data_IF_889656815502
#
_entry.id   IF_889656815502
#
_cell.length_a   1.000
_cell.length_b   1.000
_cell.length_c   1.000
_cell.angle_alpha   90.00
_cell.angle_beta   90.00
_cell.angle_gamma   90.00
#
_symmetry.space_group_name_H-M   'P 1'
#
loop_
_entity.id
_entity.type
_entity.pdbx_description
1 polymer ?
#
# COMPACT_ATOMS: atom_id res chain seq x y z
N UNK A 1 0.45 21.42 0.25
CA UNK A 1 0.39 20.20 -0.28
C UNK A 1 0.55 19.01 0.56
N UNK A 2 -0.44 18.17 0.83
CA UNK A 2 -0.98 17.43 1.97
C UNK A 2 -0.50 15.84 1.50
N UNK A 3 0.91 15.16 1.59
CA UNK A 3 0.95 13.64 1.46
C UNK A 3 0.53 13.16 2.46
N UNK A 4 -0.42 11.84 2.69
CA UNK A 4 -0.24 10.85 3.03
C UNK A 4 0.32 9.62 2.78
N UNK A 5 0.93 8.78 3.78
CA UNK A 5 1.89 7.73 3.48
C UNK A 5 0.75 6.60 4.24
N UNK A 6 0.31 5.65 3.45
CA UNK A 6 -0.83 4.43 4.23
C UNK A 6 0.55 3.66 4.83
N UNK A 7 0.08 3.30 5.78
CA UNK A 7 0.47 1.96 6.52
C UNK A 7 -0.37 0.89 7.20
N UNK A 8 0.34 -0.66 6.84
CA UNK A 8 -0.42 -1.53 7.05
C UNK A 8 0.06 -2.44 7.12
N UNK A 9 -0.53 -3.41 8.09
CA UNK A 9 0.54 -4.56 8.56
C UNK A 9 1.28 -5.43 7.79
N UNK A 10 3.01 -5.36 7.29
CA UNK A 10 3.12 -5.82 6.96
C UNK A 10 3.93 -4.97 5.56
N UNK A 11 3.79 -3.80 5.47
CA UNK A 11 3.93 -2.78 4.85
C UNK A 11 5.28 -2.71 4.21
N UNK A 12 5.97 -2.29 3.48
CA UNK A 12 7.39 -2.16 2.61
C UNK A 12 8.18 -1.13 3.48
N UNK A 13 8.68 -1.10 4.21
CA UNK A 13 9.11 -0.11 4.92
C UNK A 13 9.90 1.09 3.88
N UNK A 14 10.59 0.93 2.51
CA UNK A 14 11.36 1.59 1.68
C UNK A 14 10.40 2.44 1.24
N UNK A 15 9.29 1.89 0.75
CA UNK A 15 8.21 2.53 -0.08
C UNK A 15 7.24 3.71 1.15
N UNK A 16 7.57 3.46 2.21
CA UNK A 16 7.20 4.39 3.20
C UNK A 16 8.32 5.52 3.53
N UNK A 17 9.42 4.81 4.00
CA UNK A 17 10.51 5.69 4.83
C UNK A 17 10.78 6.66 3.62
N UNK A 18 11.38 6.16 2.50
CA UNK A 18 11.85 7.11 1.58
C UNK A 18 11.33 8.11 0.97
N UNK A 19 10.06 8.18 0.83
CA UNK A 19 8.97 9.08 -0.15
C UNK A 19 8.66 10.01 1.24
N UNK A 20 8.64 9.54 2.43
CA UNK A 20 8.49 10.08 3.48
C UNK A 20 9.66 11.68 3.64
N UNK A 21 11.05 10.91 3.84
CA UNK A 21 11.96 11.95 3.86
C UNK A 21 12.20 12.61 3.09
N UNK A 22 11.72 12.59 1.85
CA UNK A 22 11.90 13.60 0.73
C UNK A 22 10.61 14.23 0.63
N UNK A 23 9.91 14.47 1.24
CA UNK A 23 8.84 14.92 1.42
C UNK A 23 9.04 16.27 3.14
N UNK A 24 9.04 15.44 3.68
CA UNK A 24 9.91 16.01 4.50
C UNK A 24 10.93 17.31 5.18
N UNK A 25 11.40 16.60 3.96
CA UNK A 25 12.75 17.77 3.34
C UNK A 25 12.52 19.02 2.92
N UNK A 26 11.23 18.69 1.71
CA UNK A 26 10.41 19.80 0.78
C UNK A 26 9.68 20.29 2.15
N UNK A 27 9.57 19.85 2.59
CA UNK A 27 8.14 20.47 3.78
C UNK A 27 9.61 21.81 3.95
N UNK A 28 10.55 21.16 4.81
CA UNK A 28 11.05 21.87 5.79
C UNK A 28 11.50 23.09 5.13
N UNK A 29 12.18 22.70 3.47
CA UNK A 29 12.76 23.96 2.74
C UNK A 29 11.42 25.04 2.22
N UNK A 30 10.26 24.85 2.29
CA UNK A 30 9.05 25.32 1.75
C UNK A 30 8.17 25.84 2.86
N UNK A 31 8.78 26.53 3.79
CA UNK A 31 8.14 26.81 5.15
C UNK A 31 6.77 26.30 5.59
N UNK A 32 6.37 25.18 5.72
CA UNK A 32 5.60 24.42 5.63
C UNK A 32 4.35 23.73 4.59
N UNK A 33 4.86 24.49 3.20
CA UNK A 33 3.89 24.15 2.26
C UNK A 33 3.80 22.83 1.72
N UNK A 34 4.56 21.94 2.31
CA UNK A 34 4.41 20.33 2.45
C UNK A 34 4.06 19.72 3.52
N UNK A 35 3.18 18.67 3.71
CA UNK A 35 3.27 18.32 4.85
C UNK A 35 2.85 16.79 4.79
N UNK A 36 3.62 15.94 5.52
CA UNK A 36 3.35 14.63 5.45
C UNK A 36 3.30 13.75 6.76
N UNK A 37 2.15 13.01 6.34
CA UNK A 37 1.63 12.08 7.50
C UNK A 37 1.51 10.40 7.50
N UNK A 38 1.39 9.99 8.36
CA UNK A 38 1.58 8.52 8.52
C UNK A 38 0.35 8.41 8.66
N UNK A 39 -0.27 7.41 8.01
CA UNK A 39 -1.95 6.77 8.26
C UNK A 39 -2.20 5.74 8.07
N UNK A 40 -3.42 5.05 8.79
CA UNK A 40 -4.27 3.70 8.21
C UNK A 40 -4.82 3.93 7.74
N UNK A 41 -5.82 2.76 7.83
CA UNK A 41 -7.45 2.81 7.82
C UNK A 41 -8.11 2.63 8.76
N UNK A 42 -7.57 2.13 9.46
CA UNK A 42 -7.95 2.14 11.36
C UNK A 42 -7.76 2.74 12.51
N UNK A 43 -7.30 4.40 11.76
CA UNK A 43 -7.05 5.20 12.47
C UNK A 43 -5.44 5.49 13.41
N UNK A 44 -5.60 6.23 14.27
CA UNK A 44 -3.79 6.27 14.78
C UNK A 44 -3.69 5.02 15.55
N UNK A 45 -2.77 3.98 15.09
CA UNK A 45 -1.66 2.83 15.88
C UNK A 45 -0.75 2.70 15.33
N UNK A 46 0.47 1.90 16.39
CA UNK A 46 1.44 1.43 16.14
C UNK A 46 1.37 0.49 14.87
N UNK A 47 2.01 0.08 13.64
CA UNK A 47 2.01 -1.00 12.55
C UNK A 47 2.98 -1.64 12.55
N UNK A 48 3.25 -2.28 12.32
CA UNK A 48 4.75 -3.75 12.20
C UNK A 48 4.50 -3.48 10.45
N UNK A 49 5.80 -3.29 10.34
CA UNK A 49 6.58 -3.20 8.76
C UNK A 49 6.38 -4.68 8.33
N UNK A 50 6.59 -5.09 7.30
CA UNK A 50 6.96 -6.13 6.94
C UNK A 50 8.68 -6.71 7.07
N UNK A 51 9.25 -5.79 7.44
CA UNK A 51 10.82 -6.01 7.70
C UNK A 51 11.11 -5.89 9.44
N UNK A 52 10.56 -7.24 10.44
CA UNK A 52 10.66 -7.15 11.54
C UNK A 52 12.23 -7.20 11.73
N UNK A 53 11.93 -6.50 13.14
CA UNK A 53 11.35 -6.15 13.88
C UNK A 53 10.70 -4.62 13.97
N UNK A 54 10.62 -4.12 12.99
CA UNK A 54 10.60 -2.74 12.38
C UNK A 54 8.69 -2.30 12.58
N UNK A 55 8.79 -1.39 13.82
CA UNK A 55 7.63 -0.97 13.29
C UNK A 55 7.33 0.49 12.94
N UNK A 56 6.21 1.24 12.64
CA UNK A 56 6.02 2.98 12.49
C UNK A 56 4.83 2.93 12.86
N UNK A 57 4.56 4.56 13.46
CA UNK A 57 3.38 4.79 13.97
C UNK A 57 2.78 5.85 13.50
N UNK A 58 1.44 5.43 12.54
CA UNK A 58 -0.04 6.60 12.48
C UNK A 58 -0.29 7.18 13.34
N UNK A 59 -0.27 8.69 12.72
CA UNK A 59 -0.68 9.34 13.19
C UNK A 59 -2.37 9.75 13.37
N UNK A 60 -3.28 9.01 12.34
CA UNK A 60 -5.18 9.05 12.08
C UNK A 60 -4.98 8.30 11.23
N UNK A 61 -6.61 8.42 10.64
CA UNK A 61 -7.02 8.06 9.58
C UNK A 61 -6.67 8.73 8.32
N UNK A 62 -6.43 7.54 6.92
CA UNK A 62 -6.29 8.58 5.74
C UNK A 62 -7.59 9.23 5.60
N UNK A 63 -7.74 10.13 4.99
CA UNK A 63 -8.26 11.03 4.63
C UNK A 63 -8.38 11.71 3.38
N UNK A 64 -9.09 11.04 2.43
CA UNK A 64 -9.12 11.29 0.85
C UNK A 64 -9.45 12.57 0.38
N UNK A 65 -10.68 13.30 1.23
CA UNK A 65 -10.96 14.59 0.96
C UNK A 65 -9.82 16.11 0.91
N UNK A 66 -8.70 15.31 1.91
CA UNK A 66 -7.38 16.37 2.22
C UNK A 66 -6.50 15.88 1.71
N UNK A 67 -5.94 14.75 1.24
CA UNK A 67 -4.72 14.15 0.82
C UNK A 67 -5.20 14.91 -0.41
N UNK A 68 -3.65 15.61 -1.21
CA UNK A 68 -3.51 15.91 -2.51
C UNK A 68 -2.97 14.84 -2.83
N UNK A 69 -1.84 13.89 -2.37
CA UNK A 69 -1.15 13.06 -2.31
C UNK A 69 -1.23 11.74 -1.64
N UNK A 70 -1.65 11.01 -2.34
CA UNK A 70 -1.88 9.83 -1.07
C UNK A 70 -0.63 8.24 -1.85
N UNK A 71 -0.06 7.91 -0.68
CA UNK A 71 1.03 7.06 -1.27
C UNK A 71 0.78 5.35 -0.43
N UNK A 72 0.29 4.74 -1.17
CA UNK A 72 0.27 3.37 -1.05
C UNK A 72 1.66 2.71 -1.24
N UNK A 73 1.62 2.06 0.03
CA UNK A 73 3.17 1.41 -0.20
C UNK A 73 3.05 -0.54 -0.78
N UNK A 74 3.63 -0.47 -1.53
CA UNK A 74 3.80 -2.54 -1.53
C UNK A 74 3.82 -3.19 -0.33
N UNK A 75 3.90 -4.30 -0.14
CA UNK A 75 4.43 -5.02 1.22
C UNK A 75 5.85 -5.91 1.00
N UNK A 76 6.54 -5.65 2.55
CA UNK A 76 7.81 -7.01 2.14
C UNK A 76 7.30 -8.45 2.80
N UNK A 77 7.52 -9.06 2.44
CA UNK A 77 7.07 -10.50 2.86
C UNK A 77 7.97 -11.70 2.91
N UNK A 78 7.88 -12.53 2.92
CA UNK A 78 8.33 -14.02 2.87
C UNK A 78 8.45 -14.37 0.96
N UNK A 79 9.59 -14.61 0.47
CA UNK A 79 9.44 -15.51 -0.93
C UNK A 79 9.60 -16.90 -0.55
N UNK A 80 8.27 -17.84 -0.47
CA UNK A 80 8.91 -18.90 -0.07
C UNK A 80 9.54 -19.96 -1.09
N UNK A 81 9.61 -20.96 -0.75
CA UNK A 81 10.68 -21.68 -1.69
C UNK A 81 9.72 -22.69 -2.50
N UNK A 82 9.77 -23.55 -3.29
CA UNK A 82 8.88 -24.52 -4.16
C UNK A 82 8.29 -25.91 -2.97
N UNK A 83 9.03 -26.30 -2.31
CA UNK A 83 8.83 -27.18 -1.28
C UNK A 83 7.57 -26.74 -0.06
N UNK A 84 7.18 -27.57 0.77
CA UNK A 84 6.18 -27.30 1.67
C UNK A 84 6.20 -26.22 2.06
N UNK A 85 5.35 -25.09 1.88
CA UNK A 85 5.67 -23.93 3.10
C UNK A 85 4.52 -24.02 4.13
N UNK A 86 5.57 -23.78 5.52
CA UNK A 86 4.44 -23.68 6.73
C UNK A 86 3.26 -22.87 6.66
N UNK A 87 2.36 -23.01 7.37
CA UNK A 87 1.69 -21.91 7.50
C UNK A 87 1.82 -20.60 7.54
N UNK A 88 2.44 -20.43 8.57
CA UNK A 88 3.47 -19.29 9.38
C UNK A 88 3.92 -18.50 7.57
N UNK A 89 4.98 -19.01 7.54
CA UNK A 89 5.41 -18.69 6.36
C UNK A 89 4.19 -18.00 4.40
N UNK A 90 2.96 -19.00 4.84
CA UNK A 90 2.31 -18.76 3.63
C UNK A 90 1.87 -17.18 4.66
N UNK A 91 1.49 -17.18 5.42
CA UNK A 91 1.01 -15.78 6.07
C UNK A 91 1.94 -14.70 5.95
N UNK A 92 2.88 -14.91 6.14
CA UNK A 92 4.28 -13.86 5.63
C UNK A 92 4.53 -13.52 4.57
N UNK A 93 3.79 -14.06 3.27
CA UNK A 93 4.08 -14.04 1.88
C UNK A 93 3.70 -12.88 1.28
N UNK A 94 4.36 -11.97 0.47
CA UNK A 94 3.65 -10.65 0.43
C UNK A 94 2.02 -10.99 -0.65
N UNK A 95 1.26 -12.04 -1.06
CA UNK A 95 -0.17 -11.80 -1.46
C UNK A 95 -0.96 -11.88 -0.48
N UNK A 96 -0.52 -12.77 0.93
CA UNK A 96 -1.39 -13.32 2.37
C UNK A 96 -1.47 -11.61 2.71
N UNK A 97 -0.12 -10.84 2.89
CA UNK A 97 -0.21 -9.43 3.35
C UNK A 97 -1.08 -8.73 2.61
N UNK A 98 -1.12 -8.37 0.77
CA UNK A 98 -1.78 -7.64 0.54
C UNK A 98 -3.34 -8.17 0.73
N UNK A 99 -3.46 -9.31 0.71
CA UNK A 99 -4.79 -10.03 0.63
C UNK A 99 -5.63 -9.61 2.65
N UNK A 100 -4.94 -9.39 3.69
CA UNK A 100 -5.36 -9.05 4.46
C UNK A 100 -5.50 -7.43 4.68
N UNK A 101 -4.70 -6.61 4.04
CA UNK A 101 -4.73 -5.49 3.59
C UNK A 101 -5.92 -4.92 3.06
N UNK A 102 -6.76 -5.98 1.87
CA UNK A 102 -7.86 -5.39 1.24
C UNK A 102 -9.07 -5.86 2.23
N UNK A 103 -9.18 -6.40 3.24
CA UNK A 103 -9.72 -6.96 4.33
C UNK A 103 -10.11 -5.86 5.37
N UNK A 104 -9.81 -4.93 5.41
CA UNK A 104 -9.47 -3.39 5.74
C UNK A 104 -10.79 -2.53 5.06
N UNK A 105 -10.46 -1.20 5.10
CA UNK A 105 -11.38 -0.08 4.99
C UNK A 105 -10.68 0.65 3.62
N UNK A 106 -9.26 0.53 3.36
CA UNK A 106 -8.36 0.77 2.77
C UNK A 106 -8.81 0.95 1.07
N UNK A 107 -9.53 -0.18 0.86
CA UNK A 107 -10.09 -0.40 -0.93
C UNK A 107 -11.09 0.96 -1.02
N UNK A 108 -11.33 0.90 0.29
CA UNK A 108 -12.85 2.27 0.13
C UNK A 108 -12.51 3.28 0.17
N UNK A 109 -11.12 4.03 0.81
CA UNK A 109 -10.76 4.74 1.11
C UNK A 109 -9.71 5.51 -0.32
N UNK A 110 -9.20 4.25 -0.97
CA UNK A 110 -8.83 4.10 -2.53
C UNK A 110 -9.42 4.29 -3.28
N UNK A 111 -10.79 3.45 -3.01
CA UNK A 111 -11.12 4.12 -4.37
C UNK A 111 -11.58 5.87 -3.86
N UNK A 112 -12.24 6.14 -2.80
CA UNK A 112 -12.83 7.85 -2.93
C UNK A 112 -11.42 8.39 -2.94
N UNK A 113 -10.22 8.42 -2.65
CA UNK A 113 -9.46 9.14 -3.56
C UNK A 113 -9.84 9.20 -5.06
N UNK A 114 -9.53 7.93 -6.03
CA UNK A 114 -9.64 7.86 -7.02
C UNK A 114 -10.96 8.69 -7.60
N UNK A 115 -12.20 8.33 -7.03
CA UNK A 115 -13.30 9.18 -7.37
C UNK A 115 -13.23 10.36 -7.42
N UNK A 116 -12.14 10.95 -6.81
CA UNK A 116 -12.24 12.79 -6.37
C UNK A 116 -11.09 12.86 -7.69
N UNK A 117 -10.14 12.20 -7.96
CA UNK A 117 -9.37 12.48 -9.01
C UNK A 117 -9.80 12.40 -10.50
N UNK A 118 -10.31 11.07 -10.29
CA UNK A 118 -10.26 10.47 -11.99
C UNK A 118 -12.02 10.47 -12.23
N UNK A 119 -12.45 10.41 -11.04
CA UNK A 119 -14.12 10.46 -11.31
C UNK A 119 -14.68 8.71 -11.32
N UNK A 120 -16.43 8.32 -10.71
CA UNK A 120 -16.49 7.09 -10.12
C UNK A 120 -16.20 6.25 -11.38
N UNK A 121 -16.50 6.26 -12.87
CA UNK A 121 -16.47 5.81 -13.82
C UNK A 121 -14.95 4.55 -13.89
N UNK A 122 -14.21 5.84 -14.04
CA UNK A 122 -12.72 5.13 -13.54
C UNK A 122 -12.17 4.42 -12.44
N UNK A 123 -12.78 5.01 -11.47
CA UNK A 123 -12.52 4.14 -9.92
C UNK A 123 -13.44 2.92 -9.81
N UNK A 124 -14.45 2.81 -10.58
CA UNK A 124 -15.25 1.73 -9.99
C UNK A 124 -14.30 0.39 -11.61
N UNK A 125 -14.11 0.67 -12.21
CA UNK A 125 -13.35 0.08 -13.31
C UNK A 125 -12.50 -0.28 -12.99
N UNK A 126 -11.63 -0.26 -12.31
CA UNK A 126 -10.63 -0.86 -11.49
C UNK A 126 -10.73 -1.61 -10.14
N UNK A 127 -11.23 -1.27 -9.61
CA UNK A 127 -12.05 -2.58 -9.23
C UNK A 127 -12.03 -3.90 -9.39
N UNK A 128 -12.48 -3.74 -11.37
CA UNK A 128 -12.98 -5.25 -11.43
C UNK A 128 -11.79 -6.14 -12.04
N UNK A 129 -10.62 -5.53 -12.66
CA UNK A 129 -9.21 -6.41 -12.52
C UNK A 129 -8.46 -6.70 -10.77
N UNK A 130 -8.73 -5.79 -10.33
CA UNK A 130 -8.16 -6.19 -8.56
C UNK A 130 -9.16 -7.26 -7.89
N UNK A 131 -10.05 -7.56 -8.64
CA UNK A 131 -11.21 -8.42 -8.12
C UNK A 131 -10.33 -10.21 -8.38
N UNK A 132 -9.26 -10.36 -9.32
CA UNK A 132 -8.29 -11.10 -9.57
C UNK A 132 -7.47 -11.18 -7.99
N UNK A 133 -7.03 -9.68 -8.03
CA UNK A 133 -5.71 -9.96 -6.83
C UNK A 133 -6.46 -10.60 -5.48
N UNK A 134 -7.67 -10.74 -5.15
CA UNK A 134 -8.39 -11.30 -3.87
C UNK A 134 -8.12 -12.61 -3.94
N UNK A 135 -7.87 -13.29 -5.27
CA UNK A 135 -7.72 -14.63 -5.11
C UNK A 135 -6.24 -15.72 -4.64
N UNK A 136 -5.52 -14.94 -4.64
CA UNK A 136 -4.36 -15.26 -4.21
C UNK A 136 -3.61 -16.13 -5.71
N UNK A 137 -3.77 -15.76 -7.27
CA UNK A 137 -3.43 -16.06 -7.83
C UNK A 137 -2.24 -15.84 -8.16
N UNK A 138 -0.94 -16.00 -7.22
CA UNK A 138 0.35 -16.40 -7.81
C UNK A 138 0.99 -16.77 -9.45
N UNK A 139 1.34 -15.95 -9.74
CA UNK A 139 1.04 -16.40 -11.35
C UNK A 139 2.16 -17.29 -11.22
N UNK A 140 2.23 -18.06 -11.99
CA UNK A 140 3.38 -18.96 -12.23
C UNK A 140 3.84 -18.75 -13.44
N UNK A 141 5.86 -18.55 -13.44
CA UNK A 141 6.53 -18.04 -13.60
C UNK A 141 6.85 -19.08 -15.46
N UNK A 142 5.85 -19.64 -15.87
CA UNK A 142 5.66 -20.33 -16.71
C UNK A 142 5.19 -19.94 -17.76
N UNK A 143 5.13 -19.06 -19.30
CA UNK A 143 4.93 -18.85 -19.86
C UNK A 143 5.45 -17.84 -21.24
N UNK A 144 5.51 -18.13 -22.48
CA UNK A 144 5.93 -17.14 -23.29
C UNK A 144 6.28 -15.75 -23.52
N UNK A 145 7.22 -15.26 -23.70
CA UNK A 145 7.64 -13.63 -22.61
C UNK A 145 6.67 -12.56 -23.57
N UNK A 146 6.24 -11.40 -23.11
CA UNK A 146 5.47 -10.51 -23.50
C UNK A 146 5.52 -9.82 -24.64
N UNK A 147 5.10 -9.74 -25.84
CA UNK A 147 4.87 -9.04 -26.53
C UNK A 147 4.97 -7.79 -27.08
N UNK A 148 4.52 -7.03 -25.70
CA UNK A 148 4.10 -6.07 -25.44
C UNK A 148 5.54 -4.59 -26.14
N UNK A 149 6.19 -4.90 -27.12
CA UNK A 149 7.02 -3.41 -27.44
C UNK A 149 6.14 -3.21 -29.19
N UNK A 150 5.12 -2.65 -28.95
CA UNK A 150 4.76 -1.42 -29.60
C UNK A 150 3.49 -0.82 -29.89
#
# INVERSE_FOLDING_TARGET
MRAQSVLFDGFDPLDVIAPYQVLHAAGMAADGAVTVELVTAEGAREVPGGTSPLTLRATGMLDPARAEVVILPGATGDLPAEEEISEEERRRAVPAILARALETDLPALAREALEREIGPRIAHAIETPFAHGRRGVVWPARGPAPTLAR
#
